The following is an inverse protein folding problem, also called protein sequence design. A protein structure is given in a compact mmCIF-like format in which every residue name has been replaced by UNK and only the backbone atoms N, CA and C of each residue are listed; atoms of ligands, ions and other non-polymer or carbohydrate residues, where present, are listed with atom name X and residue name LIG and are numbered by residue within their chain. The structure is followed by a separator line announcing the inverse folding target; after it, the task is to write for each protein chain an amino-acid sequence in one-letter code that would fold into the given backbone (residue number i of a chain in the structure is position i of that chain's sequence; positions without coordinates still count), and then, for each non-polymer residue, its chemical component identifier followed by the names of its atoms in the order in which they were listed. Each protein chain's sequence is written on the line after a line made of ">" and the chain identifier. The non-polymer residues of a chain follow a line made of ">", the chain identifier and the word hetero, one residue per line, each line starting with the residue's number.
data_IF_017728140902
#
_entry.id   IF_017728140902
#
_cell.length_a   1.000
_cell.length_b   1.000
_cell.length_c   1.000
_cell.angle_alpha   90.00
_cell.angle_beta   90.00
_cell.angle_gamma   90.00
#
_symmetry.space_group_name_H-M   'P 1'
#
loop_
_entity.id
_entity.type
_entity.pdbx_description
1 polymer ?
#
# COMPACT_ATOMS: atom_id res chain seq x y z
N UNK A 1 36.10 22.25 -46.54
CA UNK A 1 35.53 23.33 -46.06
C UNK A 1 33.54 22.88 -45.81
N UNK A 2 33.39 22.14 -46.80
CA UNK A 2 31.85 21.05 -46.46
C UNK A 2 31.69 20.62 -45.27
N UNK A 3 32.40 19.58 -44.98
CA UNK A 3 32.53 18.41 -44.47
C UNK A 3 32.53 18.97 -42.65
N UNK A 4 33.08 20.05 -42.51
CA UNK A 4 32.98 20.13 -41.40
C UNK A 4 31.87 20.69 -40.42
N UNK A 5 31.06 21.74 -41.48
CA UNK A 5 29.62 22.13 -41.30
C UNK A 5 29.03 21.21 -41.03
N UNK A 6 28.70 20.49 -41.58
CA UNK A 6 27.67 19.18 -41.24
C UNK A 6 28.21 18.16 -40.13
N UNK A 7 29.43 18.46 -39.51
CA UNK A 7 29.25 17.49 -38.71
C UNK A 7 29.06 18.50 -37.10
N UNK A 8 29.39 19.72 -37.01
CA UNK A 8 28.93 20.65 -36.06
C UNK A 8 27.71 20.67 -36.00
N UNK A 9 26.93 20.72 -37.21
CA UNK A 9 25.34 20.76 -37.30
C UNK A 9 25.08 19.60 -36.59
N UNK A 10 25.12 18.01 -36.92
CA UNK A 10 24.98 16.66 -36.25
C UNK A 10 25.35 16.77 -34.76
N UNK A 11 26.30 17.27 -34.56
CA UNK A 11 26.81 17.47 -33.17
C UNK A 11 25.67 18.40 -32.73
N UNK A 12 25.31 19.58 -32.79
CA UNK A 12 24.51 20.32 -31.90
C UNK A 12 23.02 19.90 -31.91
N UNK A 13 22.36 19.49 -32.49
CA UNK A 13 21.42 18.73 -33.59
C UNK A 13 21.04 17.44 -32.14
N UNK A 14 22.02 16.94 -32.32
CA UNK A 14 22.01 15.48 -31.24
C UNK A 14 22.51 16.31 -29.55
N UNK A 15 23.29 16.95 -29.47
CA UNK A 15 22.79 17.86 -28.06
C UNK A 15 21.62 18.31 -27.69
N UNK A 16 21.24 18.85 -28.55
CA UNK A 16 19.76 19.90 -28.61
C UNK A 16 18.92 18.81 -28.06
N UNK A 17 18.78 17.34 -28.53
CA UNK A 17 17.97 16.26 -28.40
C UNK A 17 17.78 15.86 -27.22
N UNK A 18 19.32 15.39 -26.58
CA UNK A 18 19.87 15.10 -25.63
C UNK A 18 20.11 16.06 -24.47
N UNK A 19 19.43 17.34 -24.48
CA UNK A 19 19.40 18.19 -23.66
C UNK A 19 17.68 18.89 -23.85
N UNK A 20 17.18 18.49 -24.94
CA UNK A 20 15.50 17.88 -24.28
C UNK A 20 14.85 16.44 -23.56
N UNK A 21 15.93 16.16 -24.08
CA UNK A 21 15.27 14.34 -23.51
C UNK A 21 15.96 14.25 -22.48
N UNK A 22 16.66 15.31 -21.47
CA UNK A 22 17.50 15.27 -20.49
C UNK A 22 16.24 16.53 -19.73
N UNK A 23 15.80 17.30 -20.72
CA UNK A 23 14.66 18.51 -19.83
C UNK A 23 13.63 17.50 -19.89
N UNK A 24 13.14 16.77 -20.42
CA UNK A 24 12.50 15.97 -20.26
C UNK A 24 12.75 14.39 -19.65
N UNK A 25 13.08 14.45 -18.64
CA UNK A 25 13.24 13.17 -18.21
C UNK A 25 12.34 12.71 -17.01
N UNK A 26 11.55 11.84 -17.37
CA UNK A 26 10.31 11.88 -16.18
C UNK A 26 10.78 11.41 -14.82
N UNK A 27 12.06 10.99 -14.81
CA UNK A 27 12.18 10.87 -13.64
C UNK A 27 13.00 12.45 -12.64
N UNK A 28 13.49 13.58 -13.60
CA UNK A 28 13.55 14.57 -12.75
C UNK A 28 12.84 15.06 -12.08
N UNK A 29 12.01 15.19 -11.82
CA UNK A 29 10.95 15.36 -10.65
C UNK A 29 11.12 15.01 -9.37
N UNK A 30 11.24 13.44 -9.45
CA UNK A 30 11.00 12.28 -8.47
C UNK A 30 12.91 12.71 -7.65
N UNK A 31 13.73 12.94 -8.68
CA UNK A 31 15.29 13.16 -8.52
C UNK A 31 15.24 14.90 -7.43
N UNK A 32 14.85 15.66 -7.73
CA UNK A 32 14.47 16.85 -7.37
C UNK A 32 13.74 16.75 -6.45
N UNK A 33 12.77 15.76 -6.26
CA UNK A 33 11.89 15.74 -4.91
C UNK A 33 12.65 15.04 -3.96
N UNK A 34 13.76 14.15 -4.08
CA UNK A 34 14.02 13.02 -3.37
C UNK A 34 15.49 14.04 -2.65
N UNK A 35 16.12 14.69 -3.62
CA UNK A 35 17.44 15.46 -2.73
C UNK A 35 17.09 16.78 -2.39
N UNK A 36 15.81 17.67 -2.88
CA UNK A 36 15.87 18.90 -2.17
C UNK A 36 14.91 18.90 -1.13
N UNK A 37 14.36 17.89 -1.09
CA UNK A 37 12.52 17.75 0.54
C UNK A 37 13.12 16.36 1.32
N UNK A 38 13.36 15.33 0.69
CA UNK A 38 13.40 14.51 1.68
C UNK A 38 14.17 14.11 2.38
N UNK A 39 15.63 14.47 1.11
CA UNK A 39 17.09 14.46 1.77
C UNK A 39 17.38 14.99 2.87
N UNK A 40 17.05 16.36 2.72
CA UNK A 40 17.08 17.39 3.69
C UNK A 40 16.57 16.91 5.38
N UNK A 41 15.29 16.78 5.46
CA UNK A 41 14.43 16.16 5.80
C UNK A 41 15.08 15.13 7.00
N UNK A 42 15.72 14.09 6.28
CA UNK A 42 16.03 12.54 6.30
C UNK A 42 17.68 12.92 7.30
N UNK A 43 18.30 14.04 6.61
CA UNK A 43 19.57 14.40 7.23
C UNK A 43 19.63 15.24 8.83
N UNK A 44 18.38 15.94 8.88
CA UNK A 44 18.04 16.54 10.17
C UNK A 44 17.46 15.71 10.69
N UNK A 45 16.81 14.94 10.73
CA UNK A 45 16.65 13.20 11.69
C UNK A 45 17.75 12.70 12.02
N UNK A 46 18.71 11.94 10.79
CA UNK A 46 20.13 11.32 10.82
C UNK A 46 20.51 12.41 12.30
N UNK A 47 20.90 13.59 12.57
CA UNK A 47 21.30 14.51 13.26
C UNK A 47 20.96 14.66 14.53
N UNK A 48 19.19 14.85 14.53
CA UNK A 48 18.49 14.61 15.58
C UNK A 48 18.35 13.57 16.47
N UNK A 49 18.28 12.29 15.83
CA UNK A 49 17.98 10.56 16.27
C UNK A 49 19.31 10.19 16.72
N UNK A 50 20.37 10.32 16.22
CA UNK A 50 22.10 10.28 15.77
C UNK A 50 21.83 8.76 15.24
N UNK A 51 21.22 8.36 14.27
CA UNK A 51 20.66 7.41 13.57
C UNK A 51 21.61 7.06 12.17
N UNK A 52 23.02 7.23 11.45
CA UNK A 52 23.12 6.78 10.50
C UNK A 52 22.59 6.35 9.23
N UNK A 53 21.55 6.08 9.40
CA UNK A 53 20.44 4.74 9.11
C UNK A 53 19.78 5.84 7.95
N UNK A 54 19.21 6.99 8.21
CA UNK A 54 18.21 8.09 7.64
C UNK A 54 19.19 8.61 6.29
N UNK A 55 20.47 8.74 6.78
CA UNK A 55 21.60 9.54 5.74
C UNK A 55 21.75 8.38 4.33
N UNK A 56 21.35 6.84 4.65
CA UNK A 56 21.57 6.26 2.97
C UNK A 56 20.18 6.46 2.10
N UNK A 57 20.97 6.81 0.79
CA UNK A 57 19.93 7.46 -0.11
C UNK A 57 18.85 5.90 -0.72
N UNK A 58 19.22 4.90 -0.56
CA UNK A 58 18.19 3.46 -0.31
C UNK A 58 17.30 3.33 0.79
N UNK A 59 17.62 3.81 1.69
CA UNK A 59 16.50 4.16 2.86
C UNK A 59 16.16 4.89 2.96
N UNK A 60 16.02 6.36 2.29
CA UNK A 60 15.41 7.46 2.06
C UNK A 60 14.02 7.12 1.13
N UNK A 61 14.78 6.60 0.25
CA UNK A 61 13.54 5.94 -0.89
C UNK A 61 13.37 4.84 -0.26
N UNK A 62 13.56 3.59 0.74
CA UNK A 62 12.68 2.87 1.26
C UNK A 62 11.74 3.29 1.93
N UNK A 63 12.04 4.45 2.78
CA UNK A 63 11.08 5.08 3.55
C UNK A 63 9.87 5.92 2.88
N UNK A 64 10.20 6.37 2.37
CA UNK A 64 9.56 7.33 1.33
C UNK A 64 8.39 6.58 0.46
N UNK A 65 8.86 5.21 -0.18
CA UNK A 65 7.64 4.56 -0.47
C UNK A 65 7.01 3.56 0.51
N UNK A 66 7.48 3.43 1.64
CA UNK A 66 6.97 2.65 2.72
C UNK A 66 5.52 3.44 3.29
N UNK A 67 5.92 4.93 3.52
CA UNK A 67 5.07 5.75 3.99
C UNK A 67 3.70 5.81 2.79
N UNK A 68 4.00 6.30 1.40
CA UNK A 68 3.59 6.35 0.12
C UNK A 68 2.29 5.17 0.08
N UNK A 69 2.65 3.94 0.27
CA UNK A 69 1.87 2.46 0.44
C UNK A 69 1.29 2.51 1.80
N UNK A 70 1.85 3.02 2.78
CA UNK A 70 0.92 3.51 3.97
C UNK A 70 -0.17 4.29 4.49
N UNK A 71 0.04 5.11 3.07
CA UNK A 71 -1.33 6.15 3.02
C UNK A 71 -2.48 5.41 2.37
N UNK A 72 -1.92 4.87 1.15
CA UNK A 72 -2.95 4.31 -0.07
C UNK A 72 -3.17 2.73 0.33
N UNK A 73 -2.50 1.87 0.82
CA UNK A 73 -3.26 0.83 1.49
C UNK A 73 -4.49 0.95 2.12
N UNK A 74 -4.26 1.36 3.38
CA UNK A 74 -5.44 1.60 4.05
C UNK A 74 -6.49 2.48 3.78
N UNK A 75 -6.43 3.59 2.88
CA UNK A 75 -7.12 4.36 1.98
C UNK A 75 -8.46 3.73 1.38
N UNK A 76 -7.74 2.40 0.89
CA UNK A 76 -8.58 1.57 -0.35
C UNK A 76 -8.76 -0.04 0.44
N UNK A 77 -7.94 -0.11 1.27
CA UNK A 77 -8.12 -1.52 2.58
C UNK A 77 -9.55 -0.98 3.11
N UNK A 78 -9.81 0.13 3.47
CA UNK A 78 -11.07 0.17 4.42
C UNK A 78 -11.85 0.01 3.92
N UNK A 79 -12.55 0.44 2.27
CA UNK A 79 -13.48 -0.02 1.66
C UNK A 79 -13.77 -1.73 1.32
N UNK A 80 -12.57 -1.69 1.38
CA UNK A 80 -12.24 -3.74 1.05
C UNK A 80 -12.82 -4.34 1.76
N UNK A 81 -12.39 -4.32 3.40
CA UNK A 81 -12.71 -4.36 4.32
C UNK A 81 -14.28 -4.55 4.80
N UNK A 82 -14.97 -3.05 4.44
CA UNK A 82 -16.14 -2.71 4.91
C UNK A 82 -17.08 -3.79 3.92
N UNK A 83 -16.78 -3.96 2.57
CA UNK A 83 -17.27 -4.78 1.73
C UNK A 83 -16.82 -6.40 1.94
N UNK A 84 -16.11 -6.83 2.52
CA UNK A 84 -16.34 -8.33 3.02
C UNK A 84 -15.14 -8.82 1.63
N UNK A 85 -14.31 -8.02 1.44
CA UNK A 85 -13.39 -8.38 -0.14
C UNK A 85 -12.17 -8.33 0.48
N UNK A 86 -11.74 -8.68 1.58
CA UNK A 86 -10.19 -8.71 2.14
C UNK A 86 -9.86 -9.52 1.06
N UNK A 87 -9.81 -10.38 0.72
CA UNK A 87 -9.23 -11.21 -0.02
C UNK A 87 -8.76 -11.36 -1.45
N UNK A 88 -9.57 -9.98 -1.83
CA UNK A 88 -9.37 -9.79 -3.17
C UNK A 88 -7.92 -8.88 -3.32
N UNK A 89 -7.55 -8.42 -2.19
CA UNK A 89 -6.20 -8.21 -2.31
C UNK A 89 -4.85 -9.30 -2.53
N UNK A 90 -5.17 -10.50 -1.43
CA UNK A 90 -4.29 -11.44 -1.51
C UNK A 90 -4.64 -12.18 -3.18
N UNK A 91 -5.77 -12.57 -4.09
CA UNK A 91 -5.62 -12.92 -5.13
C UNK A 91 -5.33 -11.71 -6.50
N UNK A 92 -5.04 -10.32 -6.08
CA UNK A 92 -4.55 -9.91 -7.04
C UNK A 92 -2.99 -9.78 -7.07
N UNK A 93 -2.46 -9.75 -5.55
CA UNK A 93 -0.87 -9.92 -5.12
C UNK A 93 -0.39 -11.23 -5.36
N UNK A 94 -0.65 -12.67 -6.17
CA UNK A 94 -0.57 -13.58 -6.24
C UNK A 94 -0.49 -13.53 -7.98
N UNK A 95 -2.00 -12.80 -8.64
CA UNK A 95 -1.82 -12.69 -10.06
C UNK A 95 -1.01 -11.64 -10.64
N UNK A 96 -0.59 -10.72 -9.77
CA UNK A 96 0.38 -9.46 -10.40
C UNK A 96 1.67 -10.07 -10.13
N UNK A 97 2.24 -11.07 -9.24
CA UNK A 97 3.35 -11.69 -9.50
C UNK A 97 3.35 -12.84 -10.36
N UNK A 98 2.21 -13.45 -11.05
CA UNK A 98 2.32 -13.64 -12.61
C UNK A 98 2.37 -13.19 -13.60
N UNK A 99 2.16 -12.00 -13.69
CA UNK A 99 2.30 -10.64 -14.47
C UNK A 99 3.64 -10.31 -14.46
N UNK A 100 4.27 -10.47 -13.42
CA UNK A 100 5.78 -10.28 -13.52
C UNK A 100 6.63 -11.19 -13.86
N UNK A 101 6.54 -12.45 -13.53
CA UNK A 101 6.92 -13.62 -14.42
C UNK A 101 6.97 -13.97 -15.60
N UNK A 102 5.25 -13.36 -16.17
CA UNK A 102 5.08 -13.13 -17.82
C UNK A 102 6.20 -11.94 -18.39
N UNK A 103 6.19 -11.21 -17.24
CA UNK A 103 7.50 -10.04 -18.33
C UNK A 103 8.47 -10.28 -18.63
N UNK A 104 9.24 -11.06 -17.31
CA UNK A 104 10.59 -11.70 -17.49
C UNK A 104 10.33 -12.90 -18.55
N UNK A 105 9.59 -14.11 -18.61
CA UNK A 105 9.67 -14.43 -19.89
C UNK A 105 9.65 -14.12 -20.75
N UNK A 106 8.36 -12.94 -21.22
CA UNK A 106 8.44 -12.69 -22.57
C UNK A 106 10.22 -11.87 -22.84
N UNK A 107 10.44 -11.06 -21.94
CA UNK A 107 11.63 -10.81 -22.15
C UNK A 107 12.55 -11.67 -22.45
N UNK A 108 12.82 -13.14 -21.98
CA UNK A 108 13.64 -13.79 -22.23
C UNK A 108 13.51 -14.63 -23.35
N UNK A 109 12.44 -15.20 -23.35
CA UNK A 109 11.86 -15.96 -25.06
C UNK A 109 11.75 -14.95 -26.31
N UNK A 110 11.73 -13.89 -26.35
CA UNK A 110 11.77 -12.80 -27.31
C UNK A 110 12.14 -11.33 -27.28
N UNK A 111 13.13 -11.23 -26.59
CA UNK A 111 14.53 -10.62 -26.09
C UNK A 111 13.92 -9.07 -26.49
N UNK A 112 12.75 -9.28 -25.71
CA UNK A 112 12.41 -7.79 -24.96
C UNK A 112 12.57 -6.53 -24.03
N UNK A 113 12.30 -5.56 -23.65
CA UNK A 113 12.94 -4.93 -22.43
C UNK A 113 11.60 -4.50 -22.22
N UNK A 114 10.47 -5.10 -21.44
CA UNK A 114 9.53 -4.79 -21.35
C UNK A 114 9.78 -5.05 -19.71
N UNK A 115 9.44 -3.41 -19.17
CA UNK A 115 8.95 -3.43 -17.59
C UNK A 115 8.40 -4.12 -17.24
N UNK A 116 8.81 -5.24 -15.84
CA UNK A 116 7.96 -6.39 -15.45
C UNK A 116 7.19 -5.41 -14.43
N UNK A 117 7.27 -4.19 -14.37
CA UNK A 117 6.00 -3.83 -13.30
C UNK A 117 5.12 -3.25 -14.35
N UNK A 118 4.80 -2.91 -15.34
CA UNK A 118 4.22 -3.24 -16.35
C UNK A 118 3.35 -4.08 -16.78
N UNK A 119 3.83 -5.03 -17.32
CA UNK A 119 3.07 -6.28 -17.21
C UNK A 119 2.46 -6.86 -15.94
N UNK A 120 3.19 -6.69 -14.75
CA UNK A 120 2.35 -6.90 -13.19
C UNK A 120 0.93 -6.56 -13.33
N UNK A 121 0.86 -4.75 -13.43
CA UNK A 121 -0.02 -4.13 -13.51
C UNK A 121 -1.09 -4.19 -14.93
N UNK A 122 -0.58 -4.89 -16.26
CA UNK A 122 -1.93 -4.98 -16.93
C UNK A 122 -2.53 -6.17 -16.64
N UNK A 123 -1.73 -7.32 -16.03
CA UNK A 123 -2.06 -8.62 -15.54
C UNK A 123 -3.38 -8.45 -14.23
N UNK A 124 -2.98 -7.52 -13.60
CA UNK A 124 -3.36 -7.29 -12.12
C UNK A 124 -4.66 -6.75 -12.46
N UNK A 125 -5.14 -5.66 -13.34
CA UNK A 125 -6.13 -4.73 -13.83
C UNK A 125 -6.86 -6.17 -14.77
N UNK A 126 -6.45 -6.71 -15.73
CA UNK A 126 -7.07 -8.06 -16.35
C UNK A 126 -7.96 -8.92 -15.29
N UNK A 127 -6.82 -9.37 -14.51
CA UNK A 127 -7.68 -10.27 -13.28
C UNK A 127 -8.64 -9.38 -12.64
N UNK A 128 -7.85 -8.28 -12.12
CA UNK A 128 -9.24 -7.76 -11.40
C UNK A 128 -10.56 -7.66 -12.09
N UNK A 129 -10.82 -7.58 -13.45
CA UNK A 129 -11.78 -7.16 -13.97
C UNK A 129 -12.55 -8.53 -14.19
N UNK A 130 -11.89 -9.68 -14.50
CA UNK A 130 -11.81 -10.99 -14.70
C UNK A 130 -12.91 -11.40 -13.57
N UNK A 131 -12.50 -11.37 -12.66
CA UNK A 131 -12.83 -11.76 -11.09
C UNK A 131 -14.25 -11.08 -10.76
N UNK A 132 -14.92 -9.88 -10.88
CA UNK A 132 -15.55 -8.94 -10.96
C UNK A 132 -16.57 -9.72 -12.19
N UNK A 133 -15.73 -9.84 -13.71
CA UNK A 133 -16.78 -10.91 -14.55
C UNK A 133 -17.60 -11.66 -13.69
N UNK A 134 -16.53 -12.75 -13.37
CA UNK A 134 -17.30 -14.07 -12.48
C UNK A 134 -17.90 -13.75 -11.62
N UNK A 135 -18.18 -13.06 -10.91
CA UNK A 135 -18.94 -12.86 -9.53
C UNK A 135 -20.07 -12.31 -10.66
N UNK A 136 -19.93 -11.59 -11.21
CA UNK A 136 -21.71 -10.45 -11.76
C UNK A 136 -22.18 -11.57 -12.45
N UNK A 137 -21.74 -12.09 -13.33
CA UNK A 137 -22.32 -13.65 -14.46
C UNK A 137 -22.31 -14.66 -14.30
N UNK A 138 -21.13 -15.09 -13.87
CA UNK A 138 -21.05 -17.00 -13.44
C UNK A 138 -21.94 -17.17 -12.28
N UNK A 139 -22.87 -15.97 -11.38
CA UNK A 139 -23.81 -16.63 -10.14
C UNK A 139 -22.48 -17.21 -8.95
N UNK A 140 -21.29 -17.08 -8.99
CA UNK A 140 -19.84 -17.97 -8.42
C UNK A 140 -20.19 -17.12 -7.13
N UNK A 141 -19.94 -17.86 -5.63
CA UNK A 141 -19.58 -17.09 -4.79
C UNK A 141 -18.31 -16.23 -4.48
N UNK A 142 -18.20 -15.41 -4.10
CA UNK A 142 -16.91 -14.40 -4.69
C UNK A 142 -16.24 -15.47 -3.94
N UNK A 143 -16.14 -15.29 -2.80
CA UNK A 143 -14.68 -16.29 -1.94
C UNK A 143 -14.04 -17.45 -2.89
N UNK A 144 -15.28 -17.93 -3.54
CA UNK A 144 -14.65 -19.21 -3.85
C UNK A 144 -13.94 -19.23 -6.08
N UNK A 145 -14.56 -17.55 -6.37
CA UNK A 145 -14.06 -16.81 -7.32
C UNK A 145 -12.89 -16.55 -7.30
N UNK A 146 -12.07 -16.10 -6.00
CA UNK A 146 -11.53 -15.23 -5.68
C UNK A 146 -10.10 -16.28 -5.47
N UNK A 147 -10.62 -17.54 -4.78
CA UNK A 147 -9.54 -18.84 -4.25
C UNK A 147 -9.50 -19.55 -6.08
N UNK A 148 -10.44 -19.47 -6.69
CA UNK A 148 -9.91 -19.92 -7.67
C UNK A 148 -8.80 -19.34 -8.94
N UNK A 149 -9.12 -17.98 -8.83
CA UNK A 149 -8.06 -16.78 -9.26
C UNK A 149 -6.83 -16.99 -8.60
N UNK A 150 -6.47 -17.04 -7.85
CA UNK A 150 -5.89 -16.63 -6.61
C UNK A 150 -4.60 -18.26 -7.07
N UNK A 151 -4.87 -19.47 -7.22
CA UNK A 151 -4.21 -20.59 -6.89
C UNK A 151 -3.88 -20.55 -8.82
N UNK A 152 -5.28 -20.66 -9.66
CA UNK A 152 -4.74 -20.20 -11.14
C UNK A 152 -3.34 -19.30 -11.35
N UNK A 153 -3.41 -18.01 -10.90
CA UNK A 153 -2.36 -17.05 -11.03
C UNK A 153 -0.82 -17.48 -10.81
N UNK A 154 -0.70 -17.77 -9.36
CA UNK A 154 0.07 -18.79 -8.85
C UNK A 154 0.61 -19.75 -9.82
N UNK A 155 -0.20 -20.55 -10.04
CA UNK A 155 0.03 -21.83 -10.85
C UNK A 155 0.65 -21.54 -11.99
N UNK A 156 0.09 -20.63 -12.95
CA UNK A 156 0.61 -19.99 -14.00
C UNK A 156 1.93 -19.22 -13.63
N UNK A 157 1.95 -18.20 -13.06
CA UNK A 157 3.38 -18.00 -12.48
C UNK A 157 4.36 -19.46 -12.13
N UNK A 158 4.15 -20.23 -11.14
CA UNK A 158 4.85 -21.54 -10.67
C UNK A 158 5.43 -22.27 -12.37
N UNK A 159 4.48 -22.23 -13.28
CA UNK A 159 4.93 -22.97 -14.77
C UNK A 159 5.68 -22.46 -15.35
N UNK A 160 5.33 -21.18 -15.59
CA UNK A 160 6.68 -20.40 -16.16
C UNK A 160 7.92 -20.08 -15.62
N UNK A 161 7.96 -20.28 -14.57
CA UNK A 161 9.26 -19.84 -13.94
C UNK A 161 10.07 -21.13 -14.02
N UNK A 162 9.35 -22.65 -13.74
CA UNK A 162 10.28 -23.79 -14.17
C UNK A 162 10.28 -23.93 -15.40
N UNK A 163 9.53 -23.39 -16.45
CA UNK A 163 10.00 -23.54 -18.29
C UNK A 163 11.26 -22.61 -18.44
N UNK A 164 11.29 -21.82 -17.91
CA UNK A 164 12.66 -21.18 -18.44
C UNK A 164 14.27 -21.55 -17.60
N UNK A 165 14.39 -22.66 -17.72
CA UNK A 165 15.57 -23.41 -17.66
C UNK A 165 16.82 -22.46 -16.07
N UNK A 166 16.03 -22.29 -15.11
CA UNK A 166 16.65 -21.57 -13.98
C UNK A 166 16.51 -20.50 -14.54
N UNK A 167 16.80 -19.35 -15.11
CA UNK A 167 17.02 -18.04 -16.17
C UNK A 167 16.40 -16.73 -14.99
N UNK A 168 14.87 -17.23 -15.11
CA UNK A 168 14.21 -16.10 -14.21
C UNK A 168 14.33 -16.42 -12.80
N UNK A 169 14.64 -17.57 -11.95
CA UNK A 169 14.68 -17.53 -10.95
C UNK A 169 15.55 -16.76 -9.62
N UNK A 170 16.70 -15.79 -10.20
CA UNK A 170 17.53 -15.11 -9.69
C UNK A 170 16.58 -13.80 -9.67
N UNK A 171 16.26 -13.37 -8.84
CA UNK A 171 15.65 -12.24 -8.20
C UNK A 171 14.37 -12.58 -8.00
N UNK A 172 13.97 -13.34 -7.87
CA UNK A 172 12.17 -13.82 -7.75
C UNK A 172 12.16 -13.36 -5.85
N UNK A 173 13.03 -13.97 -5.43
CA UNK A 173 12.88 -13.59 -4.16
C UNK A 173 12.60 -12.63 -3.51
N UNK A 174 12.78 -11.17 -4.31
CA UNK A 174 12.63 -9.79 -3.58
C UNK A 174 11.39 -9.71 -4.09
N UNK A 175 10.63 -10.26 -5.37
CA UNK A 175 9.30 -10.27 -5.29
C UNK A 175 7.79 -10.68 -4.36
N UNK A 176 8.83 -11.72 -3.82
CA UNK A 176 8.16 -12.54 -2.68
C UNK A 176 7.90 -11.94 -1.70
N UNK A 177 9.13 -11.99 -1.09
CA UNK A 177 9.21 -11.41 0.71
C UNK A 177 9.78 -9.98 0.78
N UNK A 178 9.61 -8.91 -0.29
CA UNK A 178 10.34 -7.80 -0.72
C UNK A 178 11.99 -7.19 -0.32
N UNK A 179 12.39 -6.33 -0.59
CA UNK A 179 13.83 -6.04 -1.04
C UNK A 179 13.70 -4.15 -0.50
N UNK A 180 14.16 -4.09 0.59
CA UNK A 180 14.23 -2.75 0.56
C UNK A 180 15.55 -2.05 -0.46
N UNK A 181 16.83 -2.95 -0.38
CA UNK A 181 18.02 -2.47 -1.64
C UNK A 181 17.46 -2.63 -3.21
N UNK A 182 16.29 -3.14 -3.43
CA UNK A 182 15.86 -2.95 -4.78
C UNK A 182 14.95 -1.81 -5.34
N UNK A 183 14.55 -0.71 -4.48
CA UNK A 183 13.90 -0.01 -4.50
C UNK A 183 14.46 1.22 -5.32
N UNK A 184 14.61 1.37 -6.75
CA UNK A 184 14.81 2.41 -7.45
C UNK A 184 14.70 3.59 -7.54
N UNK A 185 15.29 4.73 -8.05
CA UNK A 185 14.61 6.28 -8.19
C UNK A 185 13.38 5.94 -8.96
N UNK A 186 13.52 5.30 -9.88
CA UNK A 186 12.48 5.07 -11.04
C UNK A 186 10.79 4.30 -10.39
N UNK A 187 11.11 3.31 -9.36
CA UNK A 187 10.24 3.10 -8.77
C UNK A 187 9.28 3.87 -7.59
N UNK A 188 10.05 4.59 -7.38
CA UNK A 188 9.47 5.51 -6.06
C UNK A 188 8.85 6.50 -6.85
N UNK A 189 9.35 6.95 -7.94
CA UNK A 189 8.46 7.64 -8.88
C UNK A 189 7.44 7.41 -9.30
N UNK A 190 7.14 6.69 -9.93
CA UNK A 190 5.67 5.73 -10.40
C UNK A 190 4.82 5.54 -9.05
N UNK A 191 5.34 4.60 -7.75
CA UNK A 191 4.87 4.90 -6.51
C UNK A 191 4.16 6.34 -6.26
N UNK A 192 4.90 7.10 -6.35
CA UNK A 192 4.51 8.52 -5.48
C UNK A 192 3.02 9.18 -7.13
N UNK A 193 3.54 8.70 -8.55
CA UNK A 193 2.38 8.58 -9.43
C UNK A 193 1.22 7.93 -8.64
N UNK A 194 1.60 6.83 -8.42
CA UNK A 194 0.29 6.18 -8.24
C UNK A 194 -0.97 6.56 -6.77
N UNK A 195 -0.02 6.75 -6.07
CA UNK A 195 -0.20 7.31 -4.33
C UNK A 195 -1.35 8.18 -4.68
N UNK A 196 -0.47 9.61 -5.51
CA UNK A 196 -1.20 10.89 -5.85
C UNK A 196 -2.96 10.57 -7.07
N UNK A 197 -2.74 9.77 -7.58
CA UNK A 197 -4.00 8.95 -8.48
C UNK A 197 -4.82 8.26 -7.84
N UNK A 198 -4.54 7.76 -7.09
CA UNK A 198 -5.20 6.54 -5.88
C UNK A 198 -6.08 7.40 -4.70
N UNK A 199 -4.91 8.31 -4.42
CA UNK A 199 -5.51 9.08 -3.04
C UNK A 199 -6.41 10.52 -3.66
N UNK A 200 -6.18 10.49 -4.84
CA UNK A 200 -6.67 11.79 -5.73
C UNK A 200 -8.48 11.05 -5.97
N UNK A 201 -8.51 10.12 -7.01
CA UNK A 201 -9.30 9.04 -7.26
C UNK A 201 -10.40 8.99 -6.30
N UNK A 202 -9.90 8.53 -4.88
CA UNK A 202 -10.53 7.89 -3.81
C UNK A 202 -11.36 9.35 -3.21
N UNK A 203 -10.27 10.56 -2.89
CA UNK A 203 -11.12 11.53 -2.51
C UNK A 203 -11.95 12.42 -3.14
N UNK A 204 -12.16 12.32 -4.65
CA UNK A 204 -13.05 12.57 -5.32
C UNK A 204 -14.33 11.61 -5.51
N UNK A 205 -13.80 10.36 -5.23
CA UNK A 205 -15.16 9.65 -5.50
C UNK A 205 -15.40 8.92 -4.32
N UNK A 206 -14.97 9.78 -3.12
CA UNK A 206 -15.82 8.99 -2.00
C UNK A 206 -16.87 9.33 -1.10
N UNK A 207 -17.84 10.17 -1.82
CA UNK A 207 -19.19 10.17 -1.24
C UNK A 207 -20.02 9.07 -2.29
N UNK A 208 -19.58 8.65 -3.64
CA UNK A 208 -20.25 7.65 -4.23
C UNK A 208 -19.98 5.91 -3.89
N UNK A 209 -18.53 6.40 -3.61
CA UNK A 209 -17.60 4.72 -3.03
C UNK A 209 -18.63 4.13 -1.69
N UNK A 210 -18.60 5.17 -0.69
CA UNK A 210 -18.87 5.26 0.47
C UNK A 210 -20.97 4.44 0.51
N UNK A 211 -21.29 4.90 -0.54
CA UNK A 211 -22.86 4.33 -0.49
C UNK A 211 -23.30 3.28 -1.00
N UNK A 212 -22.09 3.03 -2.40
CA UNK A 212 -22.21 1.65 -2.81
C UNK A 212 -21.17 0.72 -1.97
N UNK A 213 -20.38 0.93 -0.85
CA UNK A 213 -20.05 0.80 0.05
C UNK A 213 -20.71 -0.12 1.16
N UNK A 214 -21.67 0.53 1.63
CA UNK A 214 -22.55 0.10 2.68
C UNK A 214 -23.93 -0.11 2.19
N UNK A 215 -24.41 0.58 1.06
CA UNK A 215 -25.96 0.62 0.60
C UNK A 215 -26.07 0.24 -0.99
N UNK A 216 -25.59 -0.83 -1.59
CA UNK A 216 -25.39 -0.83 -3.64
C UNK A 216 -26.84 -0.44 -3.92
N UNK A 217 -28.16 -1.12 -3.29
CA UNK A 217 -29.70 -0.80 -3.09
C UNK A 217 -29.77 0.65 -3.43
N UNK A 218 -29.80 1.11 -2.11
CA UNK A 218 -30.09 2.17 -2.07
C UNK A 218 -29.10 3.49 -3.30
N UNK A 219 -27.77 2.99 -3.34
CA UNK A 219 -27.17 3.55 -4.74
C UNK A 219 -27.61 3.48 -5.52
N UNK A 220 -27.94 2.18 -6.57
CA UNK A 220 -28.81 2.64 -7.78
C UNK A 220 -29.73 3.12 -7.72
N UNK A 221 -30.75 3.35 -6.73
CA UNK A 221 -31.99 4.14 -6.70
C UNK A 221 -31.55 5.59 -6.63
N UNK A 222 -30.64 5.93 -5.86
CA UNK A 222 -30.34 7.59 -6.29
C UNK A 222 -29.42 7.40 -7.74
N UNK A 223 -29.52 6.83 -8.72
CA UNK A 223 -29.35 6.73 -9.90
C UNK A 223 -28.07 6.74 -9.98
N UNK A 224 -26.85 6.00 -9.03
CA UNK A 224 -25.17 6.11 -9.62
C UNK A 224 -25.23 4.66 -9.86
N UNK A 225 -24.14 4.56 -11.07
CA UNK A 225 -23.70 3.63 -11.05
C UNK A 225 -22.81 2.89 -10.77
N UNK A 226 -23.46 1.93 -10.17
CA UNK A 226 -23.03 0.97 -8.76
C UNK A 226 -21.79 0.13 -9.78
N UNK A 227 -21.80 -0.52 -10.63
CA UNK A 227 -21.05 -1.57 -11.57
C UNK A 227 -20.00 -0.27 -11.80
N UNK A 228 -19.59 0.75 -12.38
CA UNK A 228 -18.59 1.44 -12.51
C UNK A 228 -17.59 1.76 -11.30
N UNK A 229 -18.44 1.93 -9.85
CA UNK A 229 -17.81 2.11 -8.55
C UNK A 229 -17.58 1.25 -8.00
N UNK A 230 -18.23 -0.27 -8.40
CA UNK A 230 -17.37 -1.71 -7.57
C UNK A 230 -16.29 -1.79 -8.19
N UNK A 231 -16.26 -1.80 -10.22
CA UNK A 231 -15.06 -1.95 -10.88
C UNK A 231 -14.03 -0.97 -10.64
N UNK A 232 -13.89 0.55 -10.43
CA UNK A 232 -13.16 1.29 -10.15
C UNK A 232 -12.62 1.17 -8.73
N UNK A 233 -13.14 0.45 -7.94
CA UNK A 233 -12.41 0.00 -6.76
C UNK A 233 -11.81 -1.07 -6.21
N UNK A 234 -12.04 -2.10 -7.55
CA UNK A 234 -11.38 -3.35 -7.76
C UNK A 234 -9.76 -2.84 -8.59
N UNK A 235 -10.08 -2.37 -9.79
CA UNK A 235 -8.60 -1.70 -10.55
C UNK A 235 -7.70 -0.51 -8.70
N UNK A 236 -8.41 0.21 -8.20
CA UNK A 236 -7.77 0.75 -7.22
C UNK A 236 -6.91 -0.52 -6.36
N UNK A 237 -7.59 -1.14 -6.12
CA UNK A 237 -6.70 -2.24 -5.46
C UNK A 237 -5.50 -3.02 -6.09
N UNK A 238 -6.15 -3.17 -7.28
CA UNK A 238 -5.24 -3.49 -8.23
C UNK A 238 -3.46 -2.96 -8.69
N UNK A 239 -4.07 -1.57 -8.44
CA UNK A 239 -2.60 -0.24 -8.54
C UNK A 239 -1.99 -0.60 -7.31
N UNK A 240 -2.45 -0.30 -6.28
CA UNK A 240 -1.87 -0.24 -4.44
C UNK A 240 -1.20 -1.51 -4.40
N UNK A 241 -1.45 -3.21 -4.89
CA UNK A 241 -1.08 -4.16 -4.23
C UNK A 241 -0.39 -4.51 -5.33
N UNK A 242 -0.15 -4.03 -6.86
CA UNK A 242 1.07 -3.87 -7.36
C UNK A 242 2.04 -2.78 -6.96
N UNK A 243 1.82 -2.15 -7.09
CA UNK A 243 2.82 -0.99 -6.43
C UNK A 243 3.45 -1.03 -4.64
N UNK A 244 2.89 -1.61 -4.12
CA UNK A 244 3.04 -2.03 -2.73
C UNK A 244 4.41 -3.44 -3.10
N UNK A 245 4.12 -4.68 -3.81
CA UNK A 245 5.14 -5.81 -3.75
C UNK A 245 5.80 -5.49 -3.98
N UNK A 246 6.55 -4.33 -4.79
CA UNK A 246 8.23 -4.24 -4.80
C UNK A 246 8.81 -4.26 -3.61
N UNK A 247 8.08 -3.85 -2.67
CA UNK A 247 8.83 -3.65 -1.55
C UNK A 247 8.37 -4.16 0.05
N UNK A 248 6.93 -4.76 -0.01
CA UNK A 248 6.47 -5.65 1.10
C UNK A 248 6.86 -6.87 0.54
N UNK A 249 6.92 -7.47 -0.66
CA UNK A 249 6.58 -8.89 -1.23
C UNK A 249 5.48 -8.90 -1.57
N UNK A 250 4.83 -9.98 -2.15
CA UNK A 250 3.48 -10.29 -2.91
C UNK A 250 2.80 -11.23 -1.85
N UNK A 251 3.45 -11.94 -0.94
CA UNK A 251 3.12 -12.92 0.47
C UNK A 251 2.67 -12.04 1.00
N UNK A 252 3.21 -10.61 1.48
CA UNK A 252 2.58 -10.04 2.54
C UNK A 252 1.88 -8.63 2.02
N UNK A 253 1.67 -8.30 1.15
CA UNK A 253 0.88 -7.19 0.92
C UNK A 253 -0.74 -6.80 1.11
N UNK A 254 -1.22 -7.99 1.33
CA UNK A 254 -2.46 -8.21 1.36
C UNK A 254 -2.85 -7.80 3.16
N UNK A 255 -1.97 -8.45 3.87
CA UNK A 255 -1.73 -7.97 4.95
C UNK A 255 -2.28 -6.61 5.46
N UNK A 256 -1.03 -5.91 4.79
CA UNK A 256 -0.85 -3.80 4.89
C UNK A 256 -2.28 -3.26 4.59
N UNK A 257 -3.12 -4.02 3.58
CA UNK A 257 -4.27 -3.66 3.06
C UNK A 257 -5.65 -3.90 4.32
N UNK A 258 -4.73 -4.76 4.88
CA UNK A 258 -6.07 -5.50 5.87
C UNK A 258 -6.38 -5.24 7.73
N UNK A 259 -4.62 -5.55 7.77
CA UNK A 259 -4.56 -5.52 9.29
C UNK A 259 -4.69 -4.13 9.94
N UNK A 260 -3.59 -2.91 9.68
CA UNK A 260 -3.91 -1.82 10.26
C UNK A 260 -6.06 -1.49 10.22
N UNK A 261 -6.16 -1.64 9.27
CA UNK A 261 -7.93 -1.48 8.76
C UNK A 261 -8.53 -2.06 10.05
N UNK A 262 -8.42 -3.43 10.08
CA UNK A 262 -8.89 -4.24 11.03
C UNK A 262 -8.49 -3.59 12.63
N UNK A 263 -7.43 -3.39 12.86
CA UNK A 263 -7.11 -2.94 14.17
C UNK A 263 -8.14 -1.38 14.43
N UNK A 264 -8.19 -0.61 13.56
CA UNK A 264 -9.05 0.99 13.38
C UNK A 264 -10.46 0.60 13.63
N UNK A 265 -11.26 -0.20 12.70
CA UNK A 265 -12.65 -0.71 12.68
C UNK A 265 -12.94 -0.99 14.29
N UNK A 266 -11.71 -1.68 15.30
CA UNK A 266 -12.05 -1.96 16.49
C UNK A 266 -12.36 -0.53 17.29
N UNK A 267 -11.82 0.31 17.09
CA UNK A 267 -12.21 1.81 18.14
C UNK A 267 -12.40 2.73 17.48
N UNK A 268 -12.85 2.49 15.98
CA UNK A 268 -13.33 4.08 15.68
C UNK A 268 -14.93 3.91 15.48
N UNK A 269 -15.15 5.41 16.00
CA UNK A 269 -17.05 5.47 15.92
C UNK A 269 -17.45 5.67 14.67
N UNK A 270 -16.89 6.10 13.53
CA UNK A 270 -17.56 6.07 12.18
C UNK A 270 -16.62 5.89 11.05
N UNK A 271 -16.66 6.16 9.83
CA UNK A 271 -15.71 5.41 9.27
C UNK A 271 -15.12 6.46 8.67
N UNK A 272 -14.99 7.66 8.16
CA UNK A 272 -13.71 8.63 8.65
C UNK A 272 -12.44 8.74 9.55
N UNK A 273 -13.24 8.37 10.91
CA UNK A 273 -11.77 7.78 12.16
C UNK A 273 -11.74 6.60 11.67
N UNK A 274 -12.44 5.48 11.37
CA UNK A 274 -11.33 4.59 10.95
C UNK A 274 -10.26 4.56 9.59
N UNK A 275 -10.29 5.22 8.64
CA UNK A 275 -9.50 5.63 7.07
C UNK A 275 -8.60 6.31 7.96
N UNK A 276 -8.50 7.55 8.48
CA UNK A 276 -7.35 8.18 9.48
C UNK A 276 -6.89 7.56 10.44
N UNK A 277 -7.54 6.70 11.14
CA UNK A 277 -6.83 5.59 12.55
C UNK A 277 -6.16 4.40 11.59
N UNK A 278 -6.55 3.97 10.32
CA UNK A 278 -5.90 2.51 9.88
C UNK A 278 -4.76 3.11 9.12
N UNK A 279 -4.50 4.71 8.50
CA UNK A 279 -3.29 5.16 8.22
C UNK A 279 -2.30 5.54 9.13
N UNK A 280 -3.03 6.05 10.52
CA UNK A 280 -1.87 6.01 11.19
C UNK A 280 -1.35 5.01 12.20
N UNK A 281 -2.12 3.60 12.18
CA UNK A 281 -1.66 2.51 12.29
C UNK A 281 -0.39 1.75 11.56
N UNK A 282 -0.82 2.05 10.22
CA UNK A 282 -0.10 1.66 8.80
C UNK A 282 1.05 2.49 9.01
N UNK A 283 1.47 3.65 8.93
CA UNK A 283 2.37 4.37 8.81
C UNK A 283 3.09 4.02 9.71
N UNK A 284 3.03 4.06 11.56
CA UNK A 284 3.79 3.05 11.94
C UNK A 284 4.25 1.98 11.93
N UNK A 285 3.44 0.92 11.69
CA UNK A 285 3.77 -0.40 11.23
C UNK A 285 5.03 0.00 10.02
N UNK A 286 4.24 0.27 9.07
CA UNK A 286 5.50 0.62 7.72
C UNK A 286 7.11 1.36 8.84
N UNK A 287 7.12 2.66 9.35
CA UNK A 287 8.27 3.03 9.63
C UNK A 287 9.17 2.07 10.55
N UNK A 288 8.38 1.83 11.72
CA UNK A 288 8.69 0.76 12.75
C UNK A 288 9.33 -0.27 12.00
N UNK A 289 8.77 -1.19 11.22
CA UNK A 289 8.98 -1.90 9.91
C UNK A 289 10.37 -2.49 9.61
N UNK A 290 10.19 -1.31 8.87
CA UNK A 290 11.25 -0.80 7.78
C UNK A 290 12.53 -0.79 8.82
N UNK A 291 12.69 -0.18 9.77
CA UNK A 291 13.62 0.40 11.05
C UNK A 291 14.39 -0.66 11.69
N UNK A 292 13.45 -1.88 12.04
CA UNK A 292 13.41 -3.32 12.32
C UNK A 292 13.99 -4.39 11.06
N UNK A 293 13.83 -4.25 9.82
CA UNK A 293 14.18 -4.75 9.29
C UNK A 293 15.58 -4.27 8.53
N UNK A 294 15.75 -2.68 8.56
CA UNK A 294 17.59 -2.28 8.60
C UNK A 294 18.39 -3.07 10.05
N UNK A 295 17.51 -3.00 11.01
CA UNK A 295 18.58 -2.98 12.52
C UNK A 295 19.03 -4.55 12.35
N UNK A 296 18.52 -5.53 12.00
CA UNK A 296 18.26 -6.68 12.32
C UNK A 296 18.53 -7.80 11.27
N UNK A 297 18.90 -7.19 10.10
CA UNK A 297 19.26 -7.67 8.45
C UNK A 297 18.20 -8.30 8.22
N UNK A 298 16.94 -8.60 8.56
CA UNK A 298 15.52 -9.34 8.31
C UNK A 298 14.49 -8.80 7.22
N UNK A 299 13.82 -9.84 6.68
CA UNK A 299 13.14 -8.85 4.93
C UNK A 299 11.87 -8.19 5.64
N UNK A 300 12.30 -6.97 4.78
CA UNK A 300 11.35 -5.92 5.01
C UNK A 300 9.75 -5.89 5.38
N UNK A 301 9.10 -6.60 3.96
CA UNK A 301 7.59 -6.90 4.46
C UNK A 301 7.59 -7.77 5.76
N UNK A 302 8.09 -9.23 6.37
CA UNK A 302 7.90 -9.24 6.98
C UNK A 302 7.56 -8.87 8.87
N UNK A 303 9.13 -8.02 8.56
CA UNK A 303 9.00 -6.90 9.88
C UNK A 303 7.84 -6.15 10.00
N UNK A 304 7.27 -5.33 9.11
CA UNK A 304 6.38 -4.64 9.22
C UNK A 304 4.92 -5.04 9.09
N UNK A 305 4.21 -6.91 8.26
CA UNK A 305 3.44 -7.38 8.77
C UNK A 305 3.58 -8.00 10.23
N UNK A 306 4.76 -8.54 10.92
CA UNK A 306 4.44 -8.56 12.19
C UNK A 306 4.39 -6.96 13.46
N UNK A 307 4.59 -5.99 12.67
CA UNK A 307 4.69 -4.63 13.76
C UNK A 307 3.30 -4.46 13.39
N UNK A 308 2.38 -4.55 12.34
CA UNK A 308 1.27 -4.52 11.90
C UNK A 308 0.30 -5.35 12.74
N UNK A 309 0.57 -6.20 13.16
CA UNK A 309 -0.18 -7.22 14.37
C UNK A 309 -0.30 -7.11 15.39
N UNK A 310 1.41 -6.86 16.18
CA UNK A 310 1.62 -6.02 17.22
C UNK A 310 0.38 -4.78 17.86
N UNK A 311 0.44 -3.81 16.55
CA UNK A 311 -0.63 -3.13 16.41
C UNK A 311 -2.03 -2.94 16.72
N UNK A 312 -2.23 -4.54 16.33
CA UNK A 312 -3.94 -5.19 16.50
C UNK A 312 -4.06 -5.53 17.63
N UNK A 313 -2.82 -6.34 18.32
CA UNK A 313 -2.68 -7.36 19.38
C UNK A 313 -2.91 -6.04 20.43
N UNK A 314 -2.36 -5.16 20.59
CA UNK A 314 -2.06 -4.01 21.64
C UNK A 314 -3.61 -2.93 21.37
N UNK A 315 -4.50 -2.92 19.91
CA UNK A 315 -5.70 -2.39 20.08
C UNK A 315 -6.38 -3.17 20.75
N UNK A 316 -6.69 -4.79 20.86
CA UNK A 316 -7.65 -5.47 21.19
C UNK A 316 -7.26 -5.59 23.04
N UNK A 317 -5.93 -5.97 23.18
CA UNK A 317 -5.73 -5.68 24.76
C UNK A 317 -6.24 -3.93 25.25
N UNK A 318 -6.26 -3.06 25.03
CA UNK A 318 -6.59 -1.72 25.43
C UNK A 318 -8.24 -1.73 25.37
N UNK A 319 -8.80 -2.17 24.52
CA UNK A 319 -10.02 -2.13 23.92
C UNK A 319 -10.28 -3.04 25.68
N UNK A 320 -10.14 -4.43 25.52
CA UNK A 320 -10.43 -5.21 26.88
C UNK A 320 -10.42 -4.77 27.97
N UNK A 321 -9.17 -3.71 28.43
CA UNK A 321 -8.70 -3.24 29.69
C UNK A 321 -9.65 -2.18 29.74
N UNK A 322 -10.03 -1.39 28.89
CA UNK A 322 -10.57 0.03 29.09
C UNK A 322 -12.02 0.05 30.09
N UNK A 323 -12.36 -0.50 29.91
CA UNK A 323 -13.79 -1.31 30.37
C UNK A 323 -13.61 -1.57 32.33
N UNK A 324 -12.53 -2.35 32.25
CA UNK A 324 -12.70 -2.85 33.50
C UNK A 324 -11.80 -1.45 34.18
N UNK A 325 -10.38 -0.87 33.72
CA UNK A 325 -10.18 0.13 34.53
C UNK A 325 -11.50 1.58 34.64
N UNK A 326 -12.71 1.70 33.44
CA UNK A 326 -13.88 2.49 34.36
C UNK A 326 -14.15 1.69 35.59
N UNK A 327 -14.44 0.57 35.40
CA UNK A 327 -14.94 -0.13 36.64
C UNK A 327 -14.30 -0.08 37.91
N UNK A 328 -12.78 0.12 37.75
CA UNK A 328 -12.37 0.15 39.06
C UNK A 328 -12.56 1.90 39.68
N UNK A 329 -12.48 2.60 38.58
CA UNK A 329 -12.51 3.63 39.08
C UNK A 329 -13.69 4.25 40.06
N UNK A 330 -14.82 3.44 39.04
CA UNK A 330 -16.09 3.90 40.02
C UNK A 330 -16.32 3.08 41.44
N UNK A 331 -15.25 1.95 41.73
CA UNK A 331 -15.40 1.12 42.96
C UNK A 331 -14.66 2.02 43.92
N UNK A 332 -14.17 2.84 43.75
CA UNK A 332 -12.92 4.06 45.03
C UNK A 332 -14.33 4.69 45.24
N UNK A 333 -14.77 4.64 46.51
CA UNK A 333 -16.02 5.50 47.11
C UNK A 333 -15.33 6.60 47.53
N UNK A 334 -15.48 7.87 46.77
CA UNK A 334 -14.69 9.06 47.08
C UNK A 334 -14.84 9.19 48.87
N UNK A 335 -13.93 9.68 48.88
CA UNK A 335 -13.15 10.61 50.35
C UNK A 335 -13.89 11.71 50.34
N UNK A 336 -15.26 12.15 50.40
CA UNK A 336 -16.41 13.27 50.37
C UNK A 336 -17.25 13.78 50.66
N UNK A 337 -17.67 12.83 52.07
CA UNK A 337 -19.27 12.82 52.29
C UNK A 337 -19.10 12.97 53.92
N UNK A 338 -18.07 12.96 54.57
CA UNK A 338 -17.68 13.23 55.95
C UNK A 338 -17.72 14.30 56.54
N UNK A 339 -18.34 15.46 55.98
CA UNK A 339 -18.07 16.85 56.25
C UNK A 339 -18.95 17.67 56.66
N UNK A 340 -20.19 17.24 56.49
CA UNK A 340 -22.10 18.74 56.20
C UNK A 340 -22.81 17.73 56.95
N UNK A 341 -22.52 17.23 58.44
CA UNK A 341 -23.88 16.89 59.12
C UNK A 341 -23.12 17.23 60.55
N UNK A 342 -22.89 18.62 60.64
CA UNK A 342 -22.93 18.85 62.67
C UNK A 342 -23.15 20.31 62.10
N UNK A 343 -24.04 21.01 61.90
CA UNK A 343 -24.71 22.19 62.23
C UNK A 343 -26.05 22.58 62.43
N UNK A 344 -27.08 22.53 63.09
CA UNK A 344 -28.27 22.96 62.69
C UNK A 344 -29.09 22.18 63.76
N UNK A 345 -28.74 21.65 64.82
CA UNK A 345 -30.17 21.56 65.67
C UNK A 345 -30.20 22.90 67.18
N UNK A 346 -31.41 23.51 66.91
CA UNK A 346 -32.00 24.49 68.20
C UNK A 346 -32.84 25.58 67.13
N UNK A 347 -34.02 25.31 67.29
CA UNK A 347 -34.88 26.76 68.35
C UNK A 347 -35.99 26.78 67.37
N UNK A 348 -36.89 26.30 68.37
CA UNK A 348 -38.62 26.66 68.50
C UNK A 348 -39.15 25.88 67.85
#
# INVERSE_FOLDING_TARGET
>A
MFLTHQRVAETTFADVLTALWLAVDPMAPTEWFLDNLVGPIMDRLTAVLGTPMLGYPFMQRAYLAAVCIAVIGPLVGTFLVHREMAMLSDTLAHTAFAGVVVGLFLNSALSLTLSSLVTAFVVAIVTALLVELLVEHAGAYTDTSLAMVLTGGFAIGSILITATDGGISVGIDAYLFGSLATVSTANVGILLLISLVVGGLVTLTYRPLLYVTFDATAAQAARLNVRLYKRLMVVLTALVVVSAMQIMGVILVAAMLVVPVAAAARVARGFRQSVTLAVLADEFAAIAGVTLSYSYGIAAGGSIVVTAIGVYIITLAVQKLAPSLRRLDRLQPGHSEAGLKADGGEKE
#
